data_IF_843703344512
#
_entry.id   IF_843703344512
#
_cell.length_a   1.000
_cell.length_b   1.000
_cell.length_c   1.000
_cell.angle_alpha   90.00
_cell.angle_beta   90.00
_cell.angle_gamma   90.00
#
_symmetry.space_group_name_H-M   'P 1'
#
loop_
_entity.id
_entity.type
_entity.pdbx_description
1 polymer ?
#
# COMPACT_ATOMS: atom_id res chain seq x y z
N UNK A 1 1.74 -29.06 -15.84
CA UNK A 1 1.46 -28.16 -14.78
C UNK A 1 -0.06 -29.42 -14.10
N UNK A 2 0.07 -29.62 -12.70
CA UNK A 2 0.14 -30.38 -11.80
C UNK A 2 -1.33 -29.84 -11.27
N UNK A 3 -2.60 -30.12 -10.94
CA UNK A 3 -3.38 -29.80 -10.16
C UNK A 3 -3.05 -28.92 -8.83
N UNK A 4 -1.77 -29.64 -7.94
CA UNK A 4 -1.40 -28.59 -7.34
C UNK A 4 -0.46 -27.38 -7.68
N UNK A 5 0.14 -27.03 -8.74
CA UNK A 5 0.74 -26.33 -9.09
C UNK A 5 -0.27 -25.02 -9.58
N UNK A 6 -1.68 -25.29 -9.92
CA UNK A 6 -2.55 -24.91 -10.09
C UNK A 6 -3.15 -23.90 -8.88
N UNK A 7 -3.49 -24.78 -8.01
CA UNK A 7 -4.05 -24.39 -6.44
C UNK A 7 -2.79 -23.16 -5.69
N UNK A 8 -1.82 -23.86 -6.16
CA UNK A 8 -0.79 -22.49 -5.38
C UNK A 8 -0.71 -21.35 -6.48
N UNK A 9 -0.40 -21.68 -7.75
CA UNK A 9 -0.99 -20.31 -8.25
C UNK A 9 -2.13 -19.37 -8.28
N UNK A 10 -3.22 -19.81 -7.88
CA UNK A 10 -4.67 -19.53 -7.67
C UNK A 10 -4.65 -18.67 -6.48
N UNK A 11 -4.03 -19.50 -5.50
CA UNK A 11 -3.79 -18.67 -4.25
C UNK A 11 -2.57 -17.67 -4.00
N UNK A 12 -1.57 -17.74 -4.72
CA UNK A 12 -0.70 -16.56 -5.01
C UNK A 12 -1.76 -15.03 -5.61
N UNK A 13 -2.41 -15.56 -6.85
CA UNK A 13 -3.07 -14.85 -7.50
C UNK A 13 -4.22 -13.77 -6.47
N UNK A 14 -4.53 -14.72 -5.25
CA UNK A 14 -5.34 -14.12 -4.29
C UNK A 14 -4.77 -12.89 -3.34
N UNK A 15 -3.47 -13.42 -3.13
CA UNK A 15 -2.69 -13.40 -2.16
C UNK A 15 -2.25 -11.55 -2.61
N UNK A 16 -1.66 -11.34 -4.08
CA UNK A 16 -2.03 -10.55 -4.44
C UNK A 16 -2.73 -9.54 -5.32
N UNK A 17 -4.24 -9.78 -4.74
CA UNK A 17 -5.71 -8.85 -4.88
C UNK A 17 -5.79 -8.99 -6.57
N UNK A 18 -5.28 -10.20 -7.37
CA UNK A 18 -5.34 -10.36 -8.76
C UNK A 18 -6.39 -10.65 -9.43
N UNK A 19 -7.19 -11.43 -8.67
CA UNK A 19 -8.63 -12.38 -8.51
C UNK A 19 -9.55 -11.46 -9.18
N UNK A 20 -9.51 -10.15 -9.18
CA UNK A 20 -10.59 -9.72 -9.64
C UNK A 20 -10.14 -7.90 -10.95
N UNK A 21 -10.95 -7.93 -11.49
CA UNK A 21 -10.37 -6.56 -12.52
C UNK A 21 -9.76 -5.36 -11.68
N UNK A 22 -8.41 -5.41 -12.30
CA UNK A 22 -7.75 -3.73 -11.49
C UNK A 22 -8.28 -3.06 -12.23
N UNK A 23 -8.59 -1.77 -11.99
CA UNK A 23 -8.78 -0.21 -12.82
C UNK A 23 -7.29 0.09 -12.48
N UNK A 24 -6.79 0.69 -13.91
CA UNK A 24 -5.24 1.37 -14.25
C UNK A 24 -5.25 2.63 -13.53
N UNK A 25 -6.44 3.48 -13.81
CA UNK A 25 -6.95 4.52 -13.16
C UNK A 25 -7.03 4.70 -11.85
N UNK A 26 -7.47 3.43 -10.70
CA UNK A 26 -6.74 3.80 -9.24
C UNK A 26 -5.48 4.81 -9.00
N UNK A 27 -6.06 5.75 -8.14
CA UNK A 27 -5.31 6.45 -7.23
C UNK A 27 -4.17 5.35 -7.15
N UNK A 28 -2.58 5.42 -7.06
CA UNK A 28 -1.51 4.98 -6.92
C UNK A 28 -1.46 5.32 -4.61
N UNK A 29 -1.33 4.10 -4.32
CA UNK A 29 -1.10 4.71 -2.71
C UNK A 29 0.46 5.18 -2.64
N UNK A 30 1.32 6.40 -3.50
CA UNK A 30 1.87 7.04 -3.04
C UNK A 30 1.19 8.46 -3.06
N UNK A 31 -0.19 8.37 -3.86
CA UNK A 31 -0.61 10.01 -3.54
C UNK A 31 -1.55 10.21 -2.09
N UNK A 32 -2.34 9.04 -1.56
CA UNK A 32 -2.57 8.94 -0.26
C UNK A 32 -1.82 9.28 0.96
N UNK A 33 -0.42 8.67 0.51
CA UNK A 33 0.84 8.77 1.86
C UNK A 33 1.07 10.07 1.43
N UNK A 34 1.26 10.91 0.55
CA UNK A 34 1.43 12.68 0.64
C UNK A 34 0.30 13.26 1.34
N UNK A 35 -0.87 12.77 1.13
CA UNK A 35 -1.68 13.09 1.66
C UNK A 35 -1.87 13.19 3.40
N UNK A 36 -1.77 12.20 3.69
CA UNK A 36 -1.22 11.44 5.01
C UNK A 36 -0.10 12.58 5.86
N UNK A 37 0.79 12.69 5.05
CA UNK A 37 2.59 13.81 5.54
C UNK A 37 1.94 14.58 5.50
N UNK A 38 1.51 15.14 4.54
CA UNK A 38 0.85 16.86 4.84
C UNK A 38 -0.11 17.22 6.08
N UNK A 39 -1.04 15.90 6.17
CA UNK A 39 -1.97 16.15 7.59
C UNK A 39 -1.41 15.88 8.61
N UNK A 40 -0.34 15.12 8.88
CA UNK A 40 0.43 14.53 10.04
C UNK A 40 1.47 15.47 10.06
N UNK A 41 1.88 16.07 9.50
CA UNK A 41 2.57 17.85 9.67
C UNK A 41 1.90 18.92 10.08
N UNK A 42 0.77 19.04 9.50
CA UNK A 42 -0.61 20.14 9.78
C UNK A 42 -0.66 19.66 11.79
N UNK A 43 -0.65 18.51 12.21
CA UNK A 43 -1.03 17.82 13.34
C UNK A 43 -0.32 17.76 14.01
N UNK A 44 1.24 17.63 13.72
CA UNK A 44 2.50 17.75 14.70
C UNK A 44 2.41 19.74 14.80
N UNK A 45 2.11 20.25 13.78
CA UNK A 45 2.75 21.84 13.58
C UNK A 45 1.09 22.27 14.89
N UNK A 46 0.28 21.81 15.64
CA UNK A 46 -0.78 22.25 16.32
C UNK A 46 -1.06 21.33 17.06
N UNK A 47 0.45 20.71 17.60
CA UNK A 47 0.80 19.78 18.82
C UNK A 47 -0.61 18.73 18.96
N UNK A 48 -1.14 18.00 18.12
CA UNK A 48 -1.81 17.00 18.68
C UNK A 48 -1.48 15.88 18.70
N UNK A 49 0.07 15.39 18.32
CA UNK A 49 0.59 14.46 17.29
C UNK A 49 2.02 14.62 17.67
N UNK A 50 3.08 13.79 18.06
CA UNK A 50 4.21 13.77 18.39
C UNK A 50 4.85 13.43 17.12
N UNK A 51 5.91 13.82 16.43
CA UNK A 51 7.03 13.81 15.33
C UNK A 51 7.31 12.03 15.72
N UNK A 52 7.05 11.25 14.29
CA UNK A 52 7.35 10.08 14.43
C UNK A 52 8.77 9.80 13.80
N UNK A 53 9.65 8.91 14.33
CA UNK A 53 10.76 8.47 13.91
C UNK A 53 10.91 7.79 12.47
N UNK A 54 9.82 7.16 12.33
CA UNK A 54 10.05 5.96 11.09
C UNK A 54 8.71 6.86 10.35
N UNK A 55 9.01 7.42 9.45
CA UNK A 55 8.04 8.06 8.40
C UNK A 55 7.49 6.86 7.38
N UNK A 56 6.31 6.68 7.60
CA UNK A 56 5.55 5.68 6.18
C UNK A 56 6.00 5.61 4.93
N UNK A 57 7.19 5.06 4.23
CA UNK A 57 7.24 4.95 2.50
C UNK A 57 7.32 4.01 2.13
N UNK A 58 6.71 4.12 1.08
CA UNK A 58 6.13 2.75 0.03
C UNK A 58 7.42 1.55 -0.11
N UNK A 59 7.97 0.85 0.47
CA UNK A 59 9.12 -0.40 -0.23
C UNK A 59 9.15 -0.79 -1.52
N UNK A 60 10.06 -0.26 -1.84
CA UNK A 60 10.26 -0.57 -3.33
C UNK A 60 11.57 -1.54 -3.45
N UNK A 61 11.23 -2.43 -2.96
CA UNK A 61 12.39 -3.38 -3.20
C UNK A 61 13.37 -3.33 -4.09
N UNK A 62 15.00 -3.12 -3.89
CA UNK A 62 15.97 -3.17 -4.79
C UNK A 62 16.07 -4.46 -5.58
#
# INVERSE_FOLDING_TARGET
MTGQQLKNSILQMAVQGKLVPQDPNDEPASVLLERIRKEKEQLIKDGKIKKEKNPSYIFRGA
#
